data_IF_955492460047
#
_entry.id   IF_955492460047
#
_cell.length_a   1.000
_cell.length_b   1.000
_cell.length_c   1.000
_cell.angle_alpha   90.00
_cell.angle_beta   90.00
_cell.angle_gamma   90.00
#
_symmetry.space_group_name_H-M   'P 1'
#
loop_
_entity.id
_entity.type
_entity.pdbx_description
1 polymer ?
#
# COMPACT_ATOMS: atom_id res chain seq x y z
N UNK A 1 -4.82 -12.33 -7.19
CA UNK A 1 -4.49 -12.12 -5.59
C UNK A 1 -4.89 -13.17 -4.99
N UNK A 2 -3.97 -13.61 -3.42
CA UNK A 2 -4.04 -14.17 -2.45
C UNK A 2 -4.92 -13.77 -1.05
N UNK A 3 -4.98 -12.47 -0.91
CA UNK A 3 -5.70 -12.24 0.03
C UNK A 3 -6.55 -11.65 0.41
N UNK A 4 -7.13 -11.36 1.44
CA UNK A 4 -8.28 -10.45 1.81
C UNK A 4 -7.99 -9.12 1.30
N UNK A 5 -8.43 -7.92 0.57
CA UNK A 5 -7.88 -7.07 0.46
C UNK A 5 -8.45 -5.31 1.31
N UNK A 6 -10.00 -5.93 1.80
CA UNK A 6 -10.10 -4.95 3.08
C UNK A 6 -9.71 -4.82 3.94
N UNK A 7 -8.65 -6.63 4.81
CA UNK A 7 -7.93 -6.57 5.50
C UNK A 7 -6.85 -6.21 5.49
N UNK A 8 -6.38 -6.35 4.13
CA UNK A 8 -4.49 -5.95 3.97
C UNK A 8 -4.94 -4.13 3.83
N UNK A 9 -5.87 -3.44 3.34
CA UNK A 9 -6.58 -2.01 3.67
C UNK A 9 -6.25 -1.63 5.25
N UNK A 10 -6.78 -2.18 6.43
CA UNK A 10 -6.79 -1.95 7.42
C UNK A 10 -4.97 -2.00 8.29
N UNK A 11 -4.64 -3.44 7.63
CA UNK A 11 -2.95 -2.93 7.38
C UNK A 11 -2.43 -1.88 7.65
N UNK A 12 -2.86 -1.26 6.19
CA UNK A 12 -2.04 -0.14 5.48
C UNK A 12 -2.04 1.02 6.27
N UNK A 13 -3.25 0.92 6.81
CA UNK A 13 -4.15 1.97 7.63
C UNK A 13 -3.07 2.49 8.54
N UNK A 14 -2.90 0.94 9.53
CA UNK A 14 -2.30 1.17 10.66
C UNK A 14 -0.77 1.15 10.21
N UNK A 15 -0.28 0.92 8.97
CA UNK A 15 1.56 1.51 8.90
C UNK A 15 1.36 2.85 8.52
N UNK A 16 0.46 3.57 7.56
CA UNK A 16 -0.01 5.05 8.01
C UNK A 16 0.21 5.74 9.13
N UNK A 17 0.08 5.31 10.35
CA UNK A 17 -0.16 5.76 11.55
C UNK A 17 -0.77 6.88 11.65
N UNK A 18 -1.92 7.09 11.60
CA UNK A 18 -2.70 8.44 11.37
C UNK A 18 -3.08 9.02 12.83
N UNK A 19 -2.78 10.15 13.25
CA UNK A 19 -3.57 10.62 14.80
C UNK A 19 -4.86 10.45 14.66
N UNK A 20 -5.51 10.22 13.73
CA UNK A 20 -7.33 9.77 13.57
C UNK A 20 -7.18 8.45 12.36
N UNK A 21 -7.80 7.71 12.47
CA UNK A 21 -8.58 6.71 11.60
C UNK A 21 -8.97 7.47 10.31
N UNK A 22 -9.38 8.59 9.89
CA UNK A 22 -9.75 9.59 9.11
C UNK A 22 -8.86 9.65 8.52
N UNK A 23 -7.41 10.30 8.98
CA UNK A 23 -5.93 11.01 8.41
C UNK A 23 -5.42 9.71 7.60
N UNK A 24 -5.83 8.85 7.31
CA UNK A 24 -5.35 8.12 6.61
C UNK A 24 -4.61 8.45 4.97
N UNK A 25 -3.51 8.17 5.09
CA UNK A 25 -2.33 8.58 4.01
C UNK A 25 -2.67 7.57 2.69
N UNK A 26 -3.16 6.42 2.64
CA UNK A 26 -3.86 5.65 1.68
C UNK A 26 -4.91 6.06 0.85
N UNK A 27 -4.70 6.80 -0.22
CA UNK A 27 -5.74 6.94 -0.79
C UNK A 27 -5.96 6.38 -2.64
N UNK A 28 -7.55 6.71 -2.55
CA UNK A 28 -7.63 5.76 -3.86
C UNK A 28 -7.58 4.43 -3.97
N UNK A 29 -7.90 3.42 -2.73
CA UNK A 29 -7.52 2.03 -2.68
C UNK A 29 -8.55 1.47 -3.18
N UNK A 30 -7.98 0.67 -4.38
CA UNK A 30 -9.08 -0.26 -5.22
C UNK A 30 -8.40 -1.61 -5.34
N UNK A 31 -9.39 -2.72 -5.54
CA UNK A 31 -9.10 -4.05 -5.32
C UNK A 31 -10.30 -4.66 -6.50
N UNK A 32 -9.48 -6.04 -7.00
CA UNK A 32 -10.29 -6.97 -7.68
C UNK A 32 -9.30 -8.18 -7.26
N UNK A 33 -10.03 -9.59 -8.25
CA UNK A 33 -9.37 -10.54 -8.30
C UNK A 33 -7.90 -10.67 -8.90
N UNK A 34 -7.24 -9.33 -9.72
CA UNK A 34 -5.76 -9.80 -9.68
C UNK A 34 -4.67 -9.16 -8.86
N UNK A 35 -5.12 -7.98 -8.63
CA UNK A 35 -4.08 -6.80 -7.78
C UNK A 35 -5.32 -5.83 -6.99
N UNK A 36 -4.50 -5.55 -5.74
CA UNK A 36 -4.91 -4.39 -4.90
C UNK A 36 -4.19 -3.18 -5.33
N UNK A 37 -4.38 -1.87 -5.41
CA UNK A 37 -3.80 -0.51 -5.64
C UNK A 37 -3.92 -0.30 -4.74
N UNK A 38 -3.29 0.91 -4.44
CA UNK A 38 -3.38 2.58 -3.65
C UNK A 38 -2.29 3.89 -3.89
N UNK A 39 -3.05 5.03 -4.03
CA UNK A 39 -1.39 6.15 -3.90
C UNK A 39 -1.27 6.69 -2.80
N UNK A 40 -0.11 6.55 -2.50
CA UNK A 40 0.20 8.10 -1.22
C UNK A 40 1.15 9.23 -1.98
N UNK A 41 0.50 10.39 -1.45
CA UNK A 41 0.92 11.31 -1.94
C UNK A 41 2.37 11.67 -1.20
N UNK A 42 3.50 12.71 -2.21
CA UNK A 42 4.80 12.56 -2.01
C UNK A 42 5.20 13.28 -1.09
N UNK A 43 4.24 14.56 -0.75
CA UNK A 43 4.40 14.77 0.74
C UNK A 43 4.61 13.51 2.45
N UNK A 44 4.12 12.39 1.74
CA UNK A 44 3.71 11.57 2.73
C UNK A 44 5.08 10.41 2.55
N UNK A 45 5.88 10.71 1.76
CA UNK A 45 7.34 9.56 1.38
C UNK A 45 7.54 8.84 2.57
N UNK A 46 7.82 9.46 3.86
CA UNK A 46 7.84 8.22 4.91
C UNK A 46 7.29 7.31 4.98
N UNK A 47 6.17 7.52 5.17
CA UNK A 47 5.02 6.07 4.83
C UNK A 47 5.00 5.40 3.55
N UNK A 48 5.69 6.12 2.34
CA UNK A 48 5.69 5.19 1.53
C UNK A 48 6.86 3.81 1.40
N UNK A 49 7.82 4.74 2.11
CA UNK A 49 9.12 3.71 2.36
C UNK A 49 8.61 3.09 3.49
N UNK A 50 7.96 2.81 4.42
CA UNK A 50 7.51 2.06 5.41
C UNK A 50 6.68 0.84 5.20
N UNK A 51 5.72 1.12 3.91
CA UNK A 51 5.30 0.37 3.35
C UNK A 51 5.72 -0.82 2.61
N UNK A 52 6.31 0.08 1.60
CA UNK A 52 7.53 -0.65 0.92
C UNK A 52 8.66 -1.79 1.48
N UNK A 53 8.85 -1.27 2.78
CA UNK A 53 9.56 -2.17 3.26
C UNK A 53 8.94 -3.48 4.04
N UNK A 54 7.40 -3.00 4.54
CA UNK A 54 6.86 -4.36 5.23
C UNK A 54 6.58 -4.76 3.93
N UNK A 55 6.70 -4.41 2.55
CA UNK A 55 6.13 -5.43 1.23
C UNK A 55 7.33 -6.45 0.82
N UNK A 56 8.42 -5.54 1.05
CA UNK A 56 9.62 -6.00 0.84
C UNK A 56 10.19 -7.54 1.66
N UNK A 57 10.32 -7.02 3.31
CA UNK A 57 9.74 -8.22 4.12
C UNK A 57 9.22 -9.40 4.10
N UNK A 58 8.04 -8.63 3.77
CA UNK A 58 6.60 -10.06 3.03
C UNK A 58 7.01 -11.02 2.22
N UNK A 59 8.42 -10.40 1.28
CA UNK A 59 7.77 -11.20 -0.05
C UNK A 59 7.28 -11.22 -1.28
N UNK A 60 6.53 -9.80 -0.88
CA UNK A 60 5.81 -9.70 -2.06
C UNK A 60 5.72 -9.24 -2.94
N UNK A 61 4.70 -9.80 -3.98
CA UNK A 61 4.95 -9.92 -5.65
C UNK A 61 3.67 -8.09 -5.49
N UNK A 62 4.44 -6.89 -5.86
CA UNK A 62 4.22 -5.11 -6.05
C UNK A 62 5.31 -4.95 -6.88
N UNK A 63 4.16 -3.58 -7.13
CA UNK A 63 5.20 -2.20 -7.95
C UNK A 63 5.14 -1.12 -7.05
N UNK A 64 6.20 -0.39 -7.61
CA UNK A 64 5.61 1.28 -7.37
C UNK A 64 6.40 1.69 -8.54
N UNK A 65 5.37 3.08 -8.43
CA UNK A 65 5.95 3.66 -9.51
C UNK A 65 5.39 5.38 -9.51
N UNK A 66 6.13 6.26 -9.38
CA UNK A 66 5.95 7.34 -9.03
C UNK A 66 5.34 8.49 -10.30
N UNK A 67 4.33 9.32 -10.11
CA UNK A 67 3.57 9.64 -10.85
C UNK A 67 3.80 11.30 -10.31
N UNK A 68 3.78 12.09 -11.76
CA UNK A 68 4.23 13.22 -12.21
C UNK A 68 3.14 14.08 -11.98
N UNK A 69 3.13 15.69 -11.58
CA UNK A 69 2.43 16.49 -12.16
C UNK A 69 2.54 16.18 -13.64
N UNK A 70 1.62 16.95 -14.26
CA UNK A 70 1.20 16.76 -15.74
C UNK A 70 2.50 18.31 -16.42
N UNK A 71 3.52 17.85 -17.04
CA UNK A 71 3.84 18.88 -17.24
C UNK A 71 5.26 19.62 -16.53
N UNK A 72 5.14 18.38 -15.42
CA UNK A 72 6.42 19.27 -14.71
C UNK A 72 7.30 17.71 -14.02
N UNK A 73 8.42 17.68 -13.66
CA UNK A 73 8.99 16.93 -13.04
C UNK A 73 8.95 16.39 -11.61
N UNK A 74 7.77 17.28 -11.01
CA UNK A 74 7.54 17.05 -9.35
C UNK A 74 6.73 15.62 -9.55
N UNK A 75 7.22 15.04 -8.78
CA UNK A 75 6.44 13.98 -8.07
C UNK A 75 5.21 14.19 -7.29
N UNK A 76 3.87 13.98 -7.82
CA UNK A 76 2.74 14.44 -7.33
C UNK A 76 2.11 13.07 -6.06
N UNK A 77 2.20 11.66 -6.41
CA UNK A 77 2.07 10.35 -5.74
C UNK A 77 2.74 9.19 -6.12
N UNK A 78 2.86 8.70 -5.16
CA UNK A 78 3.49 7.06 -5.21
C UNK A 78 2.86 5.98 -5.35
N UNK A 79 2.34 5.39 -6.64
CA UNK A 79 1.01 4.54 -6.39
C UNK A 79 2.04 2.82 -6.05
N UNK A 80 1.32 1.91 -5.35
CA UNK A 80 1.58 0.45 -5.01
C UNK A 80 0.37 -0.22 -6.25
N UNK A 81 1.20 -1.26 -6.37
CA UNK A 81 -0.08 -2.25 -6.98
C UNK A 81 0.63 -3.63 -6.29
N UNK A 82 0.02 -4.29 -6.16
CA UNK A 82 0.02 -5.67 -5.04
C UNK A 82 -0.87 -6.80 -5.36
N UNK A 83 -0.47 -7.47 -6.25
CA UNK A 83 -0.43 -8.43 -7.02
C UNK A 83 -0.32 -10.22 -5.89
N UNK A 84 0.18 -10.30 -4.82
CA UNK A 84 0.75 -11.68 -4.09
C UNK A 84 1.32 -11.26 -3.17
N UNK A 85 0.67 -11.67 -1.72
CA UNK A 85 1.99 -12.11 -0.83
C UNK A 85 2.16 -13.71 -0.84
N UNK A 86 3.73 -13.57 -0.45
CA UNK A 86 4.19 -14.97 -0.31
C UNK A 86 4.64 -15.07 0.88
N UNK A 87 4.46 -14.32 1.81
CA UNK A 87 4.91 -14.82 2.85
C UNK A 87 3.74 -15.41 3.67
N UNK A 88 4.01 -16.46 4.26
CA UNK A 88 2.99 -17.17 5.26
C UNK A 88 2.55 -16.26 6.90
N UNK A 89 3.27 -15.55 7.13
CA UNK A 89 3.17 -14.94 8.05
C UNK A 89 2.26 -13.57 8.14
N UNK A 90 2.34 -12.88 7.08
CA UNK A 90 1.66 -11.94 6.99
C UNK A 90 0.29 -12.18 6.17
N UNK A 91 -0.10 -13.51 5.50
CA UNK A 91 -1.39 -14.30 5.50
C UNK A 91 -2.17 -14.25 6.51
N UNK A 92 -1.18 -15.60 7.76
CA UNK A 92 -1.53 -15.59 9.24
C UNK A 92 -2.32 -14.27 9.54
N UNK A 93 -1.58 -13.50 9.40
CA UNK A 93 -1.60 -11.90 10.09
C UNK A 93 -3.62 -11.08 9.52
N UNK A 94 -3.31 -11.59 8.42
CA UNK A 94 -4.27 -11.13 7.84
C UNK A 94 -5.75 -12.22 7.74
N UNK A 95 -5.20 -13.68 7.80
CA UNK A 95 -6.42 -13.88 8.33
C UNK A 95 -7.19 -14.34 9.68
N UNK A 96 -6.48 -13.69 10.40
CA UNK A 96 -6.76 -12.88 11.92
C UNK A 96 -7.66 -12.33 12.26
N UNK A 97 -7.31 -10.73 11.29
CA UNK A 97 -8.29 -9.62 11.36
C UNK A 97 -9.69 -9.96 10.88
#
# INVERSE_FOLDING_TARGET
MNFAPEKFKIILNAMSNPPNPKDSKIKDYYADQEYASFNIDFENVDIALRIAGLLGKHATNFTITTCHFPDTNKIDYIQFMIFKINDPELLAILDQI
#
